data_IF_823412082078
#
_entry.id   IF_823412082078
#
_cell.length_a   1.000
_cell.length_b   1.000
_cell.length_c   1.000
_cell.angle_alpha   90.00
_cell.angle_beta   90.00
_cell.angle_gamma   90.00
#
_symmetry.space_group_name_H-M   'P 1'
#
loop_
_entity.id
_entity.type
_entity.pdbx_description
1 polymer ?
#
# COMPACT_ATOMS: atom_id res chain seq x y z
N UNK A 1 18.55 -16.52 -14.97
CA UNK A 1 17.41 -16.36 -15.75
C UNK A 1 16.66 -15.39 -15.15
N UNK A 2 16.92 -14.24 -16.22
CA UNK A 2 15.61 -13.47 -16.12
C UNK A 2 14.13 -13.77 -15.67
N UNK A 3 13.29 -13.50 -14.53
CA UNK A 3 11.75 -13.84 -14.37
C UNK A 3 11.61 -13.37 -15.80
N UNK A 4 10.14 -13.66 -16.20
CA UNK A 4 9.54 -13.44 -17.42
C UNK A 4 8.09 -12.50 -16.95
N UNK A 5 7.89 -11.71 -17.30
CA UNK A 5 6.51 -10.81 -16.87
C UNK A 5 5.50 -11.18 -15.92
N UNK A 6 4.73 -12.13 -16.30
CA UNK A 6 4.36 -12.99 -15.71
C UNK A 6 4.33 -13.13 -14.30
N UNK A 7 6.03 -14.06 -14.09
CA UNK A 7 6.28 -14.31 -12.87
C UNK A 7 6.79 -13.02 -11.97
N UNK A 8 7.29 -11.71 -12.56
CA UNK A 8 7.11 -10.73 -12.16
C UNK A 8 6.16 -9.71 -11.46
N UNK A 9 5.16 -9.86 -12.39
CA UNK A 9 3.47 -9.37 -11.71
C UNK A 9 3.32 -10.32 -10.52
N UNK A 10 3.41 -11.84 -10.55
CA UNK A 10 2.63 -11.81 -9.26
C UNK A 10 4.14 -11.99 -7.80
N UNK A 11 5.45 -11.44 -8.20
CA UNK A 11 6.18 -11.76 -7.44
C UNK A 11 5.58 -10.69 -6.24
N UNK A 12 5.77 -11.24 -5.12
CA UNK A 12 5.62 -10.41 -3.84
C UNK A 12 6.55 -9.39 -3.42
N UNK A 13 7.80 -9.95 -3.27
CA UNK A 13 9.07 -9.44 -2.77
C UNK A 13 10.12 -9.78 -3.74
N UNK A 14 11.50 -9.10 -3.84
CA UNK A 14 12.67 -9.89 -4.01
C UNK A 14 13.56 -10.08 -2.89
N UNK A 15 13.35 -10.23 -1.26
CA UNK A 15 13.93 -10.28 -0.27
C UNK A 15 13.72 -11.56 0.84
N UNK A 16 14.54 -11.96 0.78
CA UNK A 16 14.71 -12.96 1.72
C UNK A 16 14.11 -12.48 2.68
N UNK A 17 13.26 -13.98 3.17
CA UNK A 17 12.43 -13.83 4.71
C UNK A 17 13.44 -13.43 6.05
N UNK A 18 13.80 -13.17 7.03
CA UNK A 18 14.96 -13.45 8.35
C UNK A 18 14.40 -15.04 8.54
N UNK A 19 15.65 -15.74 8.97
CA UNK A 19 14.96 -17.29 9.36
C UNK A 19 14.58 -17.18 10.68
N UNK A 20 14.76 -15.93 10.84
CA UNK A 20 14.43 -15.71 12.97
C UNK A 20 12.80 -15.23 12.79
N UNK A 21 12.26 -14.81 11.47
CA UNK A 21 11.04 -14.05 11.51
C UNK A 21 9.68 -15.95 11.14
N UNK A 22 8.95 -15.88 12.34
CA UNK A 22 7.88 -17.23 12.61
C UNK A 22 6.29 -15.90 11.97
N UNK A 23 6.36 -15.33 12.14
CA UNK A 23 5.15 -14.51 11.49
C UNK A 23 4.69 -14.61 10.17
N UNK A 24 3.42 -14.08 9.84
CA UNK A 24 3.17 -14.20 7.86
C UNK A 24 3.90 -13.85 7.54
N UNK A 25 4.48 -14.28 5.84
CA UNK A 25 4.81 -13.52 5.50
C UNK A 25 4.15 -12.91 4.48
N UNK A 26 4.30 -11.60 3.73
CA UNK A 26 3.24 -10.75 2.60
C UNK A 26 3.86 -11.73 1.47
N UNK A 27 1.94 -11.95 0.97
CA UNK A 27 1.57 -12.19 -0.44
C UNK A 27 0.88 -10.90 -1.07
N UNK A 28 1.59 -10.75 -2.42
CA UNK A 28 0.57 -10.01 -3.39
C UNK A 28 -1.04 -10.01 -3.71
N UNK A 29 -1.61 -9.46 -3.44
CA UNK A 29 -3.10 -9.66 -4.03
C UNK A 29 -3.57 -8.85 -4.58
N UNK A 30 -3.13 -9.54 -6.30
CA UNK A 30 -3.39 -8.82 -7.82
C UNK A 30 -3.76 -9.75 -8.71
N UNK A 31 -4.74 -10.84 -7.91
CA UNK A 31 -6.06 -11.47 -8.69
C UNK A 31 -6.94 -10.26 -8.95
N UNK A 32 -6.94 -9.28 -9.60
CA UNK A 32 -7.96 -8.09 -9.93
C UNK A 32 -9.06 -8.18 -10.66
N UNK A 33 -10.20 -8.12 -10.15
CA UNK A 33 -11.37 -8.14 -10.81
C UNK A 33 -11.38 -7.84 -12.23
N UNK A 34 -11.82 -8.26 -13.56
CA UNK A 34 -12.08 -8.04 -14.81
C UNK A 34 -13.24 -7.05 -14.59
N UNK A 35 -13.00 -6.08 -15.81
CA UNK A 35 -14.25 -5.03 -15.70
C UNK A 35 -15.46 -5.66 -16.31
N UNK A 36 -15.51 -7.23 -16.91
CA UNK A 36 -16.59 -7.90 -17.24
C UNK A 36 -16.95 -8.48 -16.25
N UNK A 37 -16.36 -9.01 -14.74
CA UNK A 37 -17.05 -9.29 -13.98
C UNK A 37 -18.36 -8.40 -13.11
N UNK A 38 -17.95 -7.11 -13.89
CA UNK A 38 -19.03 -5.97 -12.80
C UNK A 38 -19.78 -5.73 -13.29
N UNK A 39 -20.52 -6.65 -14.26
CA UNK A 39 -22.19 -6.70 -14.66
C UNK A 39 -22.03 -5.89 -16.31
N UNK A 40 -23.53 -6.40 -16.52
CA UNK A 40 -23.72 -5.83 -18.16
C UNK A 40 -24.16 -4.48 -17.89
N UNK A 41 -23.54 -3.52 -18.98
CA UNK A 41 -23.94 -2.14 -19.04
C UNK A 41 -22.65 -1.45 -19.21
N UNK A 42 -20.98 -2.31 -18.92
CA UNK A 42 -19.87 -1.56 -18.30
C UNK A 42 -19.35 -1.75 -19.79
N UNK A 43 -18.61 -0.72 -20.60
CA UNK A 43 -17.69 -0.48 -21.54
C UNK A 43 -16.63 -1.13 -20.95
N UNK A 44 -15.27 -1.34 -21.80
CA UNK A 44 -13.98 -1.62 -21.55
C UNK A 44 -13.74 -0.25 -21.23
N UNK A 45 -13.70 0.37 -19.80
CA UNK A 45 -13.79 1.77 -18.81
C UNK A 45 -14.26 2.92 -19.44
N UNK A 46 -15.40 3.17 -19.46
CA UNK A 46 -15.25 3.58 -18.31
C UNK A 46 -16.92 3.65 -17.39
N UNK A 47 -16.46 3.89 -15.97
CA UNK A 47 -16.86 4.74 -15.02
C UNK A 47 -18.51 3.43 -14.55
N UNK A 48 -19.09 3.67 -13.29
CA UNK A 48 -20.05 3.11 -13.06
C UNK A 48 -20.59 4.13 -12.15
N UNK A 49 -21.88 4.52 -13.13
CA UNK A 49 -23.63 4.35 -12.37
C UNK A 49 -23.33 3.24 -11.66
N UNK A 50 -22.85 2.69 -10.30
CA UNK A 50 -23.56 1.27 -9.80
C UNK A 50 -24.11 1.88 -8.93
N UNK A 51 -25.60 1.11 -9.02
CA UNK A 51 -26.65 1.25 -8.02
C UNK A 51 -26.05 0.08 -7.01
N UNK A 52 -26.15 0.87 -5.41
CA UNK A 52 -25.95 0.01 -4.18
C UNK A 52 -25.05 0.22 -3.58
N UNK A 53 -24.83 0.69 -2.39
CA UNK A 53 -24.20 0.79 -1.08
C UNK A 53 -22.74 1.08 -0.71
N UNK A 54 -22.00 0.72 -1.85
CA UNK A 54 -20.26 0.32 -1.20
C UNK A 54 -19.54 2.06 -1.65
N UNK A 55 -20.42 3.22 -1.81
CA UNK A 55 -19.65 4.04 -2.41
C UNK A 55 -20.21 5.18 -1.70
N UNK A 56 -20.96 5.26 -0.93
CA UNK A 56 -22.02 6.10 0.08
C UNK A 56 -20.99 7.23 0.62
N UNK A 57 -20.00 7.56 0.37
CA UNK A 57 -19.18 9.11 0.75
C UNK A 57 -19.62 10.02 -0.63
N UNK A 58 -19.56 9.22 -1.59
CA UNK A 58 -20.06 10.44 -2.82
C UNK A 58 -21.38 10.67 -2.37
N UNK A 59 -22.37 10.45 -1.45
CA UNK A 59 -23.52 11.45 -0.73
C UNK A 59 -23.23 12.38 0.38
N UNK A 60 -21.96 12.60 0.69
CA UNK A 60 -21.77 13.40 1.29
C UNK A 60 -20.60 14.79 0.81
N UNK A 61 -21.36 15.52 0.63
CA UNK A 61 -20.42 16.83 0.61
C UNK A 61 -19.32 17.56 1.56
N UNK A 62 -18.22 17.20 0.72
CA UNK A 62 -17.19 16.95 1.73
C UNK A 62 -16.31 18.64 1.43
N UNK A 63 -17.04 19.35 0.92
CA UNK A 63 -16.89 21.12 1.02
C UNK A 63 -18.21 21.28 2.16
N UNK A 64 -18.91 20.89 2.57
CA UNK A 64 -19.45 21.28 3.37
C UNK A 64 -19.37 20.63 4.50
N UNK A 65 -19.59 19.14 4.60
CA UNK A 65 -19.00 18.31 5.92
C UNK A 65 -17.75 17.57 5.96
N UNK A 66 -16.70 18.57 5.64
CA UNK A 66 -15.43 17.23 5.35
C UNK A 66 -15.00 16.46 6.65
N UNK A 67 -15.12 17.09 8.05
CA UNK A 67 -14.93 15.93 8.80
C UNK A 67 -15.79 14.79 9.03
N UNK A 68 -17.18 14.58 8.52
CA UNK A 68 -17.52 13.77 8.12
C UNK A 68 -17.00 12.67 6.89
N UNK A 69 -17.02 13.53 6.05
CA UNK A 69 -16.32 12.77 4.99
C UNK A 69 -15.44 11.85 4.78
N UNK A 70 -14.12 12.54 5.60
CA UNK A 70 -13.23 12.04 5.89
C UNK A 70 -12.85 10.76 7.22
N UNK A 71 -14.32 11.08 8.24
CA UNK A 71 -14.47 9.97 8.71
C UNK A 71 -15.28 8.70 8.53
N UNK A 72 -15.88 8.90 7.12
CA UNK A 72 -16.74 7.89 6.77
C UNK A 72 -15.60 7.02 5.95
N UNK A 73 -14.50 7.44 4.85
CA UNK A 73 -13.49 6.98 4.11
C UNK A 73 -12.93 6.30 4.89
N UNK A 74 -12.10 6.95 6.24
CA UNK A 74 -11.48 6.14 6.99
C UNK A 74 -12.03 4.58 7.87
N UNK A 75 -13.46 4.66 8.18
CA UNK A 75 -14.00 3.49 9.08
C UNK A 75 -14.68 2.59 7.50
N UNK A 76 -14.50 3.58 6.43
CA UNK A 76 -14.64 2.39 5.21
C UNK A 76 -13.04 1.64 4.94
N UNK A 77 -12.44 2.09 4.80
CA UNK A 77 -10.89 1.47 5.16
C UNK A 77 -10.92 0.42 6.34
N UNK A 78 -11.21 0.54 7.08
CA UNK A 78 -10.86 0.18 8.58
C UNK A 78 -11.42 -1.37 8.38
N UNK A 79 -12.52 -1.17 7.81
CA UNK A 79 -13.45 -2.32 8.07
C UNK A 79 -13.13 -3.52 7.57
N UNK A 80 -13.35 -4.59 8.71
CA UNK A 80 -12.46 -6.28 8.78
C UNK A 80 -10.66 -5.68 7.90
N UNK A 81 -10.73 -4.70 7.81
CA UNK A 81 -9.34 -4.82 7.57
C UNK A 81 -8.13 -4.35 8.75
N UNK A 82 -8.48 -4.15 10.07
CA UNK A 82 -7.77 -4.15 11.10
C UNK A 82 -8.11 -5.20 11.90
N UNK A 83 -8.81 -6.13 11.95
CA UNK A 83 -9.10 -7.48 12.12
C UNK A 83 -8.20 -8.21 11.98
N UNK A 84 -7.85 -8.33 10.69
CA UNK A 84 -6.66 -9.34 9.67
C UNK A 84 -4.77 -8.71 9.73
N UNK A 85 -5.10 -7.38 10.59
CA UNK A 85 -4.03 -6.50 10.46
C UNK A 85 -3.73 -6.53 9.14
N UNK A 86 -4.19 -5.85 8.43
CA UNK A 86 -4.18 -5.41 7.03
C UNK A 86 -3.75 -6.85 5.41
N UNK A 87 -3.87 -7.65 6.49
CA UNK A 87 -3.17 -9.24 5.49
C UNK A 87 -5.23 -9.04 4.78
N UNK A 88 -5.30 -8.08 3.56
CA UNK A 88 -6.23 -8.02 2.67
C UNK A 88 -6.96 -8.96 2.12
N UNK A 89 -6.38 -10.64 2.09
CA UNK A 89 -7.09 -11.95 1.58
C UNK A 89 -7.36 -12.16 2.14
N UNK A 90 -7.25 -12.08 3.53
CA UNK A 90 -8.35 -12.54 5.14
C UNK A 90 -9.36 -11.07 5.39
N UNK A 91 -9.66 -9.99 4.52
CA UNK A 91 -10.60 -9.03 4.86
C UNK A 91 -11.94 -9.70 4.22
N UNK A 92 -12.97 -10.48 5.05
CA UNK A 92 -14.00 -10.82 4.82
C UNK A 92 -15.56 -9.82 4.25
N UNK A 93 -15.06 -8.36 4.77
CA UNK A 93 -16.31 -7.54 4.36
C UNK A 93 -15.81 -6.79 3.65
N UNK A 94 -14.74 -6.61 2.76
CA UNK A 94 -14.18 -5.77 1.63
C UNK A 94 -13.39 -6.40 0.68
N UNK A 95 -13.09 -6.38 -0.41
CA UNK A 95 -12.45 -6.69 -1.44
C UNK A 95 -10.99 -5.42 -1.42
N UNK A 96 -9.81 -5.93 -1.10
CA UNK A 96 -8.82 -4.82 -1.18
C UNK A 96 -7.63 -5.53 -2.04
N UNK A 97 -6.58 -4.72 -2.81
CA UNK A 97 -5.16 -5.51 -3.81
C UNK A 97 -4.34 -4.30 -3.42
N UNK A 98 -3.84 -4.79 -3.56
CA UNK A 98 -1.94 -4.18 -4.07
C UNK A 98 -2.06 -3.33 -5.75
N UNK A 99 -1.39 -2.39 -5.60
CA UNK A 99 -0.64 -2.43 -7.03
C UNK A 99 0.44 -3.28 -7.37
N UNK A 100 1.16 -3.59 -8.66
CA UNK A 100 1.84 -4.97 -9.04
C UNK A 100 2.89 -3.65 -9.08
N UNK A 101 4.26 -4.37 -9.11
CA UNK A 101 5.35 -4.14 -9.66
C UNK A 101 6.61 -3.29 -8.52
N UNK A 102 5.70 -2.87 -7.49
CA UNK A 102 6.45 -2.34 -6.31
C UNK A 102 7.45 -3.23 -5.94
N UNK A 103 7.84 -4.55 -6.34
CA UNK A 103 8.86 -5.10 -6.00
C UNK A 103 10.14 -4.53 -6.63
N UNK A 104 10.34 -4.36 -7.75
CA UNK A 104 11.22 -4.13 -8.96
C UNK A 104 12.16 -3.25 -8.50
N UNK A 105 11.97 -2.59 -7.82
CA UNK A 105 13.60 -1.19 -7.05
C UNK A 105 13.97 -2.21 -6.14
N UNK A 106 14.99 -1.63 -6.14
CA UNK A 106 16.68 -2.23 -4.88
C UNK A 106 15.73 -1.84 -3.44
N UNK A 107 15.22 -0.92 -3.47
CA UNK A 107 14.51 -0.57 -2.16
C UNK A 107 12.83 -1.15 -1.96
N UNK A 108 12.48 -2.22 -3.34
CA UNK A 108 11.38 -2.56 -3.36
C UNK A 108 10.18 -3.13 -2.07
N UNK A 109 9.41 -4.00 -2.48
CA UNK A 109 8.39 -4.30 -1.50
C UNK A 109 8.99 -5.45 -0.17
N UNK A 110 9.17 -5.36 1.00
CA UNK A 110 9.79 -6.12 1.72
C UNK A 110 8.62 -7.28 2.06
N UNK A 111 9.60 -8.42 2.32
CA UNK A 111 8.64 -9.82 2.33
C UNK A 111 7.76 -9.93 3.82
N UNK A 112 7.41 -8.99 4.77
CA UNK A 112 7.02 -9.66 5.90
C UNK A 112 5.79 -8.81 5.51
N UNK A 113 5.34 -7.65 5.33
CA UNK A 113 4.21 -6.54 5.30
C UNK A 113 3.59 -6.12 4.08
N UNK A 114 4.69 -6.04 2.91
CA UNK A 114 4.38 -5.06 2.04
C UNK A 114 4.74 -3.88 2.08
N UNK A 115 5.60 -3.74 2.81
CA UNK A 115 6.18 -2.32 2.85
C UNK A 115 7.03 -1.76 1.21
N UNK A 116 6.60 -0.34 0.86
CA UNK A 116 7.71 0.25 0.28
C UNK A 116 8.28 0.78 0.55
N UNK A 117 9.64 1.73 0.47
CA UNK A 117 10.55 2.59 0.76
C UNK A 117 9.69 3.70 0.36
N UNK A 118 9.49 5.32 0.89
CA UNK A 118 9.12 6.07 0.65
C UNK A 118 9.57 7.47 0.63
N UNK A 119 10.51 7.37 1.48
CA UNK A 119 11.86 8.64 1.82
C UNK A 119 12.14 8.04 2.71
N UNK A 120 13.47 8.92 2.97
CA UNK A 120 14.48 9.24 4.13
C UNK A 120 13.56 10.98 4.48
N UNK A 121 13.76 10.93 5.75
CA UNK A 121 13.28 12.31 6.69
C UNK A 121 14.95 12.74 7.37
N UNK A 122 15.31 13.76 6.83
CA UNK A 122 16.25 14.99 7.52
C UNK A 122 15.91 15.10 9.27
N UNK A 123 16.95 14.94 9.88
CA UNK A 123 16.94 15.31 11.29
C UNK A 123 16.15 17.07 11.28
N UNK A 124 15.08 16.65 12.74
CA UNK A 124 14.43 18.31 12.75
C UNK A 124 13.04 18.27 12.11
N UNK A 125 12.88 17.77 10.85
CA UNK A 125 11.87 18.02 9.66
C UNK A 125 10.55 17.31 10.20
N UNK A 126 10.30 15.99 10.94
CA UNK A 126 9.45 15.66 11.53
C UNK A 126 8.93 16.47 12.68
N UNK A 127 9.64 16.22 13.77
CA UNK A 127 9.58 17.11 14.45
C UNK A 127 10.66 17.55 15.79
N UNK A 128 10.63 18.91 16.49
CA UNK A 128 11.85 19.69 16.68
C UNK A 128 12.86 19.19 17.85
N UNK A 129 12.08 17.61 18.01
CA UNK A 129 13.03 16.99 19.01
C UNK A 129 13.58 16.05 17.84
N UNK A 130 13.18 15.36 16.99
CA UNK A 130 13.94 14.57 15.76
C UNK A 130 15.10 14.42 16.01
N UNK A 131 16.04 13.84 16.69
CA UNK A 131 17.44 14.16 16.15
C UNK A 131 18.47 13.22 14.93
N UNK A 132 17.60 12.12 15.36
CA UNK A 132 17.91 11.15 13.91
C UNK A 132 17.65 11.32 12.56
N UNK A 133 17.75 10.72 11.45
CA UNK A 133 17.05 10.75 10.19
C UNK A 133 16.38 9.40 10.34
N UNK A 134 15.31 9.68 10.04
CA UNK A 134 14.15 8.74 9.90
C UNK A 134 14.15 8.65 8.54
N UNK A 135 13.09 6.97 8.29
CA UNK A 135 12.88 6.10 7.15
C UNK A 135 11.39 6.50 7.56
N UNK A 136 10.85 6.65 6.04
CA UNK A 136 9.47 5.96 6.10
C UNK A 136 9.37 5.19 4.92
N UNK A 137 8.09 4.20 5.33
CA UNK A 137 7.58 3.05 4.82
C UNK A 137 6.13 3.27 4.47
N UNK A 138 5.59 2.65 3.26
CA UNK A 138 3.90 2.56 3.34
C UNK A 138 3.39 1.40 2.23
N UNK A 139 2.58 1.20 2.81
CA UNK A 139 1.83 0.02 1.83
C UNK A 139 0.41 0.60 1.51
N UNK A 140 0.25 0.55 -0.24
CA UNK A 140 -1.38 0.90 -0.37
C UNK A 140 -2.08 -0.57 -0.86
N UNK A 141 -3.71 0.30 -0.72
CA UNK A 141 -4.64 -1.13 -1.25
C UNK A 141 -5.50 -0.04 -2.09
N UNK A 142 -6.31 -0.76 -2.75
CA UNK A 142 -7.14 -0.50 -3.94
C UNK A 142 -8.04 -1.03 -3.33
N UNK A 143 -9.80 -0.86 -3.87
CA UNK A 143 -10.72 -0.68 -3.57
C UNK A 143 -11.10 -1.25 -4.85
N UNK A 144 -12.00 -2.67 -4.97
CA UNK A 144 -12.27 -3.47 -6.15
C UNK A 144 -12.45 -2.55 -7.44
N UNK A 145 -13.41 -1.13 -7.39
CA UNK A 145 -12.98 -0.49 -8.30
C UNK A 145 -12.05 0.09 -8.99
N UNK A 146 -11.22 0.51 -8.22
CA UNK A 146 -9.72 0.48 -8.14
C UNK A 146 -8.82 -0.54 -8.96
N UNK A 147 -9.03 -1.26 -8.18
CA UNK A 147 -8.20 -2.70 -8.45
C UNK A 147 -8.37 -3.07 -10.23
N UNK A 148 -9.67 -3.35 -10.29
CA UNK A 148 -10.07 -3.73 -12.10
C UNK A 148 -9.56 -2.36 -12.88
N UNK A 149 -8.74 -1.25 -12.57
CA UNK A 149 -8.52 -0.30 -14.01
C UNK A 149 -6.83 -1.73 -13.93
N UNK A 150 -6.33 -1.75 -12.35
CA UNK A 150 -4.97 -2.66 -13.26
C UNK A 150 -5.49 -4.30 -13.71
N UNK A 151 -6.56 -4.88 -13.40
CA UNK A 151 -6.93 -5.88 -14.46
C UNK A 151 -7.02 -5.62 -16.16
N UNK A 152 -7.12 -4.57 -16.13
CA UNK A 152 -7.37 -3.82 -17.60
C UNK A 152 -5.72 -3.58 -17.80
N UNK A 153 -4.92 -3.07 -17.46
CA UNK A 153 -3.87 -2.64 -17.61
C UNK A 153 -2.60 -3.78 -18.07
N UNK A 154 -3.33 -4.86 -16.94
CA UNK A 154 -2.01 -6.20 -17.17
C UNK A 154 -2.93 -7.46 -17.13
N UNK A 155 -3.95 -7.32 -18.03
CA UNK A 155 -4.58 -8.36 -18.43
C UNK A 155 -3.65 -9.26 -19.37
N UNK A 156 -2.86 -9.09 -19.95
CA UNK A 156 -1.20 -9.57 -20.62
C UNK A 156 -0.48 -8.58 -19.93
N UNK A 157 0.42 -9.24 -18.53
CA UNK A 157 1.58 -8.93 -17.72
C UNK A 157 2.65 -8.44 -19.19
N UNK A 158 2.57 -8.97 -20.22
CA UNK A 158 4.22 -8.96 -21.04
C UNK A 158 3.42 -8.26 -21.99
N UNK A 159 2.70 -7.17 -22.21
CA UNK A 159 1.94 -6.01 -23.03
C UNK A 159 0.92 -5.05 -22.33
N UNK A 160 1.82 -4.52 -20.99
CA UNK A 160 0.10 -4.04 -20.57
C UNK A 160 -0.02 -2.93 -21.89
N UNK A 161 -1.17 -2.29 -20.82
CA UNK A 161 -2.37 -1.32 -22.31
C UNK A 161 -1.95 0.01 -21.40
N UNK A 162 -1.43 1.01 -21.67
CA UNK A 162 -1.24 2.02 -21.09
C UNK A 162 -1.87 3.30 -22.38
N UNK A 163 -2.65 4.03 -21.92
CA UNK A 163 -3.59 4.88 -22.84
C UNK A 163 -4.02 5.81 -21.93
N UNK A 164 -4.75 7.12 -22.56
CA UNK A 164 -5.60 8.13 -22.27
C UNK A 164 -6.70 7.62 -21.65
N UNK A 165 -7.53 6.47 -22.23
CA UNK A 165 -8.76 6.07 -21.86
C UNK A 165 -8.63 5.75 -20.60
N UNK A 166 -7.72 5.39 -20.16
CA UNK A 166 -7.57 4.73 -18.76
C UNK A 166 -8.07 5.31 -17.62
N UNK A 167 -8.97 5.49 -16.81
CA UNK A 167 -9.74 5.95 -15.84
C UNK A 167 -10.10 5.06 -14.68
N UNK A 168 -9.93 5.96 -13.56
CA UNK A 168 -10.68 4.91 -12.24
C UNK A 168 -11.70 5.86 -12.09
N UNK A 169 -12.96 4.54 -12.07
CA UNK A 169 -13.80 4.54 -11.58
C UNK A 169 -14.28 5.31 -10.67
N UNK A 170 -15.52 5.99 -10.48
CA UNK A 170 -16.18 6.82 -9.28
C UNK A 170 -16.40 5.57 -8.27
N UNK A 171 -16.60 5.79 -6.78
CA UNK A 171 -16.15 5.23 -5.62
C UNK A 171 -14.82 4.57 -5.74
N UNK A 172 -13.67 4.55 -6.63
CA UNK A 172 -12.46 4.25 -6.34
C UNK A 172 -12.47 4.41 -4.49
N UNK A 173 -11.66 3.79 -4.27
CA UNK A 173 -10.64 4.11 -2.84
C UNK A 173 -9.61 3.95 -2.78
N UNK A 174 -8.89 4.82 -2.52
CA UNK A 174 -6.98 4.03 -2.21
C UNK A 174 -6.93 4.59 -0.72
N UNK A 175 -6.28 3.80 0.24
CA UNK A 175 -5.68 4.03 0.97
C UNK A 175 -4.69 3.59 1.20
N UNK A 176 -3.36 4.26 2.04
CA UNK A 176 -2.21 4.02 2.43
C UNK A 176 -2.12 4.28 3.91
N UNK A 177 -1.23 3.02 4.75
CA UNK A 177 -0.63 3.05 5.80
C UNK A 177 0.71 3.35 5.89
N UNK A 178 1.42 5.04 6.43
CA UNK A 178 2.57 5.27 6.52
C UNK A 178 3.07 4.90 7.59
N UNK A 179 4.02 4.17 7.71
CA UNK A 179 5.02 3.98 9.12
C UNK A 179 6.24 4.69 9.25
N UNK A 180 7.06 5.06 9.90
CA UNK A 180 8.25 5.18 10.64
C UNK A 180 9.18 4.70 11.29
N UNK A 181 10.33 4.88 11.46
CA UNK A 181 11.18 4.63 12.45
C UNK A 181 11.76 5.89 13.19
N UNK A 182 10.49 6.49 13.32
CA UNK A 182 10.80 7.24 14.59
C UNK A 182 10.25 6.66 16.19
N UNK A 183 10.73 7.29 17.05
CA UNK A 183 10.83 6.86 18.18
C UNK A 183 10.04 8.03 19.28
N UNK A 184 9.32 7.60 20.11
CA UNK A 184 8.53 7.93 20.81
C UNK A 184 9.10 9.46 21.74
N UNK A 185 10.32 8.92 22.15
CA UNK A 185 10.72 10.51 22.99
C UNK A 185 11.66 11.24 21.27
N UNK A 186 11.65 11.01 20.18
CA UNK A 186 11.84 12.21 19.14
C UNK A 186 10.78 12.64 18.81
N UNK A 187 9.85 11.99 18.44
CA UNK A 187 8.53 12.51 17.57
C UNK A 187 7.00 12.26 18.93
N UNK A 188 7.00 12.54 19.49
CA UNK A 188 6.19 12.34 20.61
C UNK A 188 4.34 12.37 20.09
N UNK A 189 3.84 12.82 19.11
CA UNK A 189 2.83 12.95 18.58
C UNK A 189 2.63 11.29 18.10
N UNK A 190 3.64 10.26 17.86
CA UNK A 190 3.18 9.18 17.23
C UNK A 190 3.43 7.94 18.53
N UNK A 191 3.47 8.80 19.84
CA UNK A 191 3.10 7.75 20.74
C UNK A 191 2.45 6.77 20.97
N UNK A 192 2.41 5.64 21.25
CA UNK A 192 1.52 4.59 21.15
C UNK A 192 0.85 4.30 19.99
N UNK A 193 1.65 4.66 18.86
CA UNK A 193 1.06 4.20 17.38
C UNK A 193 1.26 3.25 17.27
N UNK A 194 0.32 2.18 16.35
CA UNK A 194 0.40 0.61 16.07
C UNK A 194 2.26 0.59 15.23
N UNK A 195 2.54 -0.42 15.19
CA UNK A 195 4.08 -0.57 14.69
C UNK A 195 4.04 -1.61 14.57
N UNK A 196 5.04 -2.11 13.46
CA UNK A 196 5.15 -3.58 12.78
C UNK A 196 6.77 -3.92 12.55
N UNK A 197 6.95 -4.95 12.59
CA UNK A 197 7.99 -5.40 12.37
C UNK A 197 8.57 -5.63 11.01
N UNK A 198 9.37 -4.97 10.41
CA UNK A 198 9.72 -4.90 8.65
C UNK A 198 11.36 -5.11 8.65
N UNK A 199 11.57 -5.51 7.38
CA UNK A 199 12.67 -5.22 6.89
C UNK A 199 12.87 -4.16 6.06
N UNK A 200 13.91 -3.53 7.09
CA UNK A 200 13.97 -1.84 5.92
C UNK A 200 15.58 -2.35 5.46
N UNK A 201 15.37 -1.40 4.55
CA UNK A 201 16.67 -0.82 4.23
C UNK A 201 17.67 0.13 4.79
N UNK A 202 19.05 -0.08 4.63
CA UNK A 202 19.99 0.63 5.67
C UNK A 202 19.67 2.43 5.62
N UNK A 203 20.06 3.15 6.70
CA UNK A 203 19.41 4.93 6.47
C UNK A 203 20.39 4.95 5.34
N UNK A 204 19.09 5.63 4.37
CA UNK A 204 19.62 6.21 2.88
C UNK A 204 20.33 7.75 3.67
N UNK A 205 21.32 8.51 2.96
CA UNK A 205 21.38 9.49 3.31
C UNK A 205 20.33 10.36 3.20
N UNK A 206 19.54 11.24 4.03
CA UNK A 206 18.63 11.62 4.28
C UNK A 206 19.08 12.83 2.79
N UNK A 207 19.88 13.63 2.84
CA UNK A 207 19.99 14.97 2.05
C UNK A 207 20.33 14.44 0.37
N UNK A 208 20.29 13.11 0.06
CA UNK A 208 20.54 12.35 -1.27
C UNK A 208 18.94 11.60 -1.51
N UNK A 209 18.24 11.39 -2.99
CA UNK A 209 17.85 10.34 -3.18
C UNK A 209 18.22 8.96 -2.62
N UNK A 210 17.98 8.30 -2.20
CA UNK A 210 18.54 6.75 -2.02
C UNK A 210 19.36 6.03 -3.33
N UNK A 211 20.57 5.50 -3.32
CA UNK A 211 21.40 4.98 -4.37
C UNK A 211 19.97 3.85 -5.16
N UNK A 212 20.19 3.94 -6.04
CA UNK A 212 19.11 2.39 -6.50
C UNK A 212 19.70 1.29 -5.65
N UNK A 213 21.18 0.90 -5.44
CA UNK A 213 21.63 -0.10 -4.68
C UNK A 213 21.73 -0.84 -2.95
N UNK A 214 20.43 -0.07 -2.24
CA UNK A 214 20.06 -0.35 -0.94
C UNK A 214 20.10 -1.71 -0.94
N UNK A 215 21.37 -1.83 0.08
CA UNK A 215 21.47 -3.16 0.75
C UNK A 215 20.56 -3.83 1.92
N UNK A 216 19.40 -4.31 2.05
CA UNK A 216 18.73 -4.65 3.20
C UNK A 216 19.59 -4.13 4.62
N UNK A 217 19.15 -3.78 5.27
CA UNK A 217 19.54 -3.76 6.95
C UNK A 217 18.74 -5.07 7.60
N UNK A 218 18.97 -6.11 7.89
CA UNK A 218 18.32 -6.93 9.08
C UNK A 218 17.61 -5.93 10.67
N UNK A 219 16.83 -5.52 10.70
CA UNK A 219 16.65 -4.49 11.94
C UNK A 219 16.09 -5.20 13.35
N UNK A 220 16.31 -4.94 13.99
CA UNK A 220 16.07 -5.71 15.46
C UNK A 220 14.83 -5.78 15.80
N UNK A 221 14.66 -7.28 16.61
CA UNK A 221 13.63 -7.15 17.37
C UNK A 221 12.83 -6.53 18.41
N UNK A 222 13.75 -5.45 18.65
CA UNK A 222 13.59 -4.71 19.89
C UNK A 222 12.12 -3.98 19.92
N UNK A 223 11.21 -5.20 21.19
CA UNK A 223 9.73 -4.35 21.37
C UNK A 223 10.06 -2.83 21.52
N UNK A 224 8.79 -2.01 20.72
CA UNK A 224 8.54 -0.95 21.27
C UNK A 224 7.53 -1.28 22.36
N UNK A 225 8.23 -1.29 23.30
CA UNK A 225 7.72 -1.17 24.29
C UNK A 225 6.49 -0.16 25.16
#
# INVERSE_FOLDING_TARGET
MSKTADEEFHTSSQYEVPSTWSGPIFKIRNDYPSPAQLGPGFPALPLPDIPGAEARWLEIDFHKHPLKYANFIKEYCWEGNISVDFVVQKNTQRDWYHAPWMHASDSGREPLKGLTFERSIPSGEFAAKQTDALQNWAIGFYNAPGASVFGGVWANPSKPVWNEDLKFPKGTCVFKLLLTTAKDEQVFTMKGAPAWPAVICPQPDPKRAPPRTAKIAKISTEKCA
#
